data_IF_612468525668
#
_entry.id   IF_612468525668
#
_cell.length_a   1.000
_cell.length_b   1.000
_cell.length_c   1.000
_cell.angle_alpha   90.00
_cell.angle_beta   90.00
_cell.angle_gamma   90.00
#
_symmetry.space_group_name_H-M   'P 1'
#
loop_
_entity.id
_entity.type
_entity.pdbx_description
1 polymer ?
#
# COMPACT_ATOMS: atom_id res chain seq x y z
N UNK A 1 -22.81 -36.47 -10.66
CA UNK A 1 -23.41 -35.69 -10.21
C UNK A 1 -24.12 -35.47 -9.16
N UNK A 2 -23.66 -34.49 -8.58
CA UNK A 2 -24.02 -33.86 -6.99
C UNK A 2 -22.89 -32.60 -7.27
N UNK A 3 -22.94 -31.37 -7.59
CA UNK A 3 -22.42 -30.17 -6.96
C UNK A 3 -22.29 -30.32 -5.18
N UNK A 4 -21.00 -29.68 -5.49
CA UNK A 4 -20.57 -29.40 -4.30
C UNK A 4 -20.14 -28.18 -4.66
N UNK A 5 -21.52 -27.23 -4.63
CA UNK A 5 -21.40 -25.62 -4.34
C UNK A 5 -20.59 -25.14 -3.37
N UNK A 6 -19.44 -24.36 -3.19
CA UNK A 6 -19.01 -23.83 -1.85
C UNK A 6 -20.54 -22.71 -1.31
N UNK A 7 -20.13 -23.23 0.02
CA UNK A 7 -21.56 -22.26 1.10
C UNK A 7 -21.19 -21.20 0.89
N UNK A 8 -22.40 -20.53 0.76
CA UNK A 8 -22.69 -19.05 0.68
C UNK A 8 -22.08 -18.21 1.87
N UNK A 9 -22.05 -18.97 2.72
CA UNK A 9 -20.82 -18.41 3.86
C UNK A 9 -19.27 -18.29 3.54
N UNK A 10 -18.79 -18.75 2.84
CA UNK A 10 -17.69 -18.12 2.04
C UNK A 10 -17.33 -16.46 1.58
N UNK A 11 -18.71 -17.09 0.69
CA UNK A 11 -19.30 -15.57 -0.26
C UNK A 11 -19.43 -13.95 0.95
N UNK A 12 -19.37 -14.32 2.09
CA UNK A 12 -20.21 -13.55 2.63
C UNK A 12 -18.74 -12.55 3.50
N UNK A 13 -17.73 -13.32 3.05
CA UNK A 13 -16.09 -12.55 3.41
C UNK A 13 -16.08 -11.82 2.50
N UNK A 14 -16.58 -11.72 1.07
CA UNK A 14 -16.45 -10.99 -0.08
C UNK A 14 -16.20 -9.96 -0.01
N UNK A 15 -16.63 -8.96 0.91
CA UNK A 15 -16.74 -7.02 1.06
C UNK A 15 -16.74 -7.04 2.15
N UNK A 16 -16.32 -7.48 3.63
CA UNK A 16 -15.90 -6.96 5.08
C UNK A 16 -15.57 -5.27 4.79
N UNK A 17 -15.65 -4.09 5.06
CA UNK A 17 -15.60 -3.18 5.42
C UNK A 17 -14.29 -3.08 6.29
N UNK A 18 -13.23 -2.96 6.12
CA UNK A 18 -11.91 -3.42 6.85
C UNK A 18 -12.69 -2.31 8.26
N UNK A 19 -12.43 -3.07 9.42
CA UNK A 19 -13.03 -2.16 10.05
C UNK A 19 -12.14 -3.15 11.38
N UNK A 20 -11.78 -1.69 12.69
CA UNK A 20 -11.22 -1.54 13.81
C UNK A 20 -11.94 -1.58 14.90
N UNK A 21 -11.35 -2.63 15.89
CA UNK A 21 -12.23 -2.56 17.37
C UNK A 21 -13.35 -1.45 18.05
N UNK A 22 -12.48 -0.16 17.24
CA UNK A 22 -12.93 0.79 17.49
C UNK A 22 -13.69 1.16 16.24
N UNK A 23 -14.60 0.63 16.00
CA UNK A 23 -15.45 0.88 14.96
C UNK A 23 -15.46 1.81 13.58
N UNK A 24 -13.52 1.80 13.55
CA UNK A 24 -13.24 3.11 12.20
C UNK A 24 -13.09 2.04 11.16
N UNK A 25 -13.80 2.68 10.01
CA UNK A 25 -13.57 2.44 8.65
C UNK A 25 -11.95 2.61 7.93
N UNK A 26 -11.42 1.69 7.48
CA UNK A 26 -10.04 2.40 7.02
C UNK A 26 -10.25 2.24 5.15
N UNK A 27 -10.33 3.16 5.09
CA UNK A 27 -10.47 3.49 3.71
C UNK A 27 -9.37 4.05 2.85
N UNK A 28 -8.25 4.37 3.82
CA UNK A 28 -6.72 4.94 3.62
C UNK A 28 -5.67 4.26 3.20
N UNK A 29 -5.07 3.54 2.42
CA UNK A 29 -3.77 2.90 2.63
C UNK A 29 -1.99 3.80 2.06
N UNK A 30 -1.65 3.56 3.65
CA UNK A 30 0.09 4.92 2.81
C UNK A 30 0.58 3.54 2.93
N UNK A 31 0.99 4.07 1.56
CA UNK A 31 2.70 2.78 1.42
C UNK A 31 4.03 3.72 1.24
N UNK A 32 5.03 3.07 1.89
CA UNK A 32 6.32 3.38 2.06
C UNK A 32 7.07 2.80 0.84
N UNK A 33 7.45 3.31 0.05
CA UNK A 33 8.22 2.99 -0.84
C UNK A 33 10.10 2.66 -1.37
N UNK A 34 10.14 3.89 -0.77
CA UNK A 34 11.86 3.33 -0.09
C UNK A 34 12.03 4.38 0.99
N UNK A 35 13.54 3.92 1.46
CA UNK A 35 13.46 4.97 3.05
C UNK A 35 14.81 5.83 2.36
N UNK A 36 15.14 5.86 1.21
CA UNK A 36 15.89 7.00 0.70
C UNK A 36 15.40 7.95 0.32
N UNK A 37 16.01 9.29 0.67
CA UNK A 37 15.53 10.57 0.74
C UNK A 37 17.14 11.32 0.10
N UNK A 38 16.61 12.83 -0.80
CA UNK A 38 17.76 13.24 -0.81
C UNK A 38 17.74 14.80 -0.06
N UNK A 39 17.00 14.51 0.97
CA UNK A 39 17.07 15.65 2.22
C UNK A 39 17.68 15.26 3.48
N UNK A 40 18.59 15.61 3.94
CA UNK A 40 18.36 15.33 6.10
C UNK A 40 18.00 16.52 6.84
N UNK A 41 16.80 16.27 6.91
CA UNK A 41 15.57 17.67 7.48
C UNK A 41 16.55 17.36 8.96
N UNK A 42 16.46 17.96 10.14
CA UNK A 42 16.94 17.65 11.31
C UNK A 42 15.72 17.34 12.40
N UNK A 43 14.41 17.29 11.71
CA UNK A 43 13.94 16.61 12.35
C UNK A 43 12.86 15.70 11.77
N UNK A 44 13.76 14.56 11.03
CA UNK A 44 13.20 13.42 10.35
C UNK A 44 14.63 12.45 10.10
N UNK A 45 15.45 13.05 9.47
CA UNK A 45 16.47 12.85 9.65
C UNK A 45 17.72 12.82 10.08
N UNK A 46 18.02 13.12 11.59
CA UNK A 46 19.41 13.84 11.90
C UNK A 46 20.68 13.47 11.83
N UNK A 47 21.71 14.26 11.57
CA UNK A 47 23.13 13.52 11.24
C UNK A 47 23.61 12.68 12.07
N UNK A 48 23.40 12.50 13.37
CA UNK A 48 23.77 11.85 14.32
C UNK A 48 23.07 10.74 13.92
N UNK A 49 21.94 10.29 13.48
CA UNK A 49 21.44 8.93 12.98
C UNK A 49 22.23 8.47 11.58
N UNK A 50 23.06 7.85 11.89
CA UNK A 50 24.11 7.10 11.09
C UNK A 50 22.86 5.75 10.45
N UNK A 51 22.71 6.28 9.08
CA UNK A 51 21.47 5.39 9.00
C UNK A 51 21.96 4.62 7.59
N UNK A 52 22.98 3.40 7.40
CA UNK A 52 23.04 2.86 6.48
C UNK A 52 21.65 2.21 5.99
N UNK A 53 21.37 2.27 4.86
CA UNK A 53 20.26 2.35 4.40
C UNK A 53 20.95 1.12 3.83
N UNK A 54 20.58 -0.07 4.49
CA UNK A 54 20.75 -1.21 3.61
C UNK A 54 20.04 -1.69 2.56
N UNK A 55 20.59 -2.76 1.48
CA UNK A 55 19.27 -2.25 0.36
C UNK A 55 18.65 -4.00 0.68
N UNK A 56 18.41 -4.26 1.59
CA UNK A 56 17.62 -5.47 1.96
C UNK A 56 16.30 -4.90 2.70
N UNK A 57 15.17 -5.36 1.93
CA UNK A 57 13.71 -5.04 2.11
C UNK A 57 12.71 -4.15 1.84
N UNK A 58 12.83 -3.82 0.59
CA UNK A 58 12.47 -2.82 -0.23
C UNK A 58 11.06 -3.68 -0.81
N UNK A 59 9.97 -3.77 -0.93
CA UNK A 59 8.72 -4.26 -1.07
C UNK A 59 8.88 -4.33 -2.78
N UNK A 60 8.89 -5.69 -3.37
CA UNK A 60 8.60 -5.56 -4.47
C UNK A 60 7.58 -4.76 -5.35
N UNK A 61 7.52 -4.22 -6.87
CA UNK A 61 6.92 -3.80 -7.09
C UNK A 61 5.54 -4.78 -7.53
N UNK A 62 5.41 -5.77 -7.78
CA UNK A 62 4.38 -7.22 -7.93
C UNK A 62 3.87 -6.98 -6.55
N UNK A 63 4.84 -7.33 -5.07
CA UNK A 63 3.82 -7.22 -3.89
C UNK A 63 2.96 -5.90 -3.73
N UNK A 64 3.63 -5.02 -3.88
CA UNK A 64 2.89 -4.12 -3.72
C UNK A 64 1.52 -3.53 -4.97
N UNK A 65 1.59 -4.42 -5.77
CA UNK A 65 0.36 -3.92 -6.47
C UNK A 65 -0.47 -5.44 -5.69
N UNK A 66 0.10 -6.43 -5.51
CA UNK A 66 -1.06 -7.47 -5.20
C UNK A 66 -1.39 -7.03 -3.73
N UNK A 67 -0.65 -6.20 -2.88
CA UNK A 67 -1.31 -6.09 -1.71
C UNK A 67 -2.34 -4.76 -2.37
N UNK A 68 -2.14 -3.58 -3.35
CA UNK A 68 -3.03 -2.55 -3.30
C UNK A 68 -4.11 -3.12 -4.05
N UNK A 69 -4.18 -4.09 -4.98
CA UNK A 69 -5.25 -4.73 -5.28
C UNK A 69 -6.29 -5.92 -4.20
N UNK A 70 -5.72 -6.25 -3.46
CA UNK A 70 -5.92 -7.03 -2.24
C UNK A 70 -6.68 -5.96 -1.39
N UNK A 71 -6.50 -4.80 -0.83
CA UNK A 71 -7.13 -3.92 -0.04
C UNK A 71 -8.18 -3.06 -0.79
N UNK A 72 -8.05 -2.51 -2.20
CA UNK A 72 -8.97 -1.96 -2.87
C UNK A 72 -10.29 -2.76 -3.33
N UNK A 73 -10.22 -3.83 -3.05
CA UNK A 73 -11.26 -5.14 -3.05
C UNK A 73 -12.08 -5.17 -1.94
N UNK A 74 -11.42 -4.25 -0.43
CA UNK A 74 -11.84 -4.58 1.16
C UNK A 74 -12.50 -2.99 1.31
N UNK A 75 -12.80 -2.18 0.27
CA UNK A 75 -13.18 -0.90 0.41
C UNK A 75 -12.27 0.36 1.37
N UNK A 76 -10.70 -0.18 0.60
CA UNK A 76 -9.54 1.00 0.75
C UNK A 76 -9.67 1.93 -0.51
N UNK A 77 -10.30 3.52 -0.76
CA UNK A 77 -10.49 3.85 -2.21
C UNK A 77 -9.10 4.78 -1.91
N UNK A 78 -8.21 5.38 -1.23
CA UNK A 78 -7.16 6.41 -1.47
C UNK A 78 -6.21 5.56 -0.90
N UNK A 79 -5.05 6.04 -1.71
CA UNK A 79 -3.72 4.97 -1.64
C UNK A 79 -2.96 6.63 -1.62
N UNK A 80 -2.00 6.54 -0.96
CA UNK A 80 -0.73 7.39 -0.47
C UNK A 80 0.51 6.85 -0.70
N UNK A 81 0.92 6.82 -1.98
CA UNK A 81 2.83 6.23 -1.75
C UNK A 81 3.37 7.86 -0.94
N UNK A 82 4.35 6.61 -0.19
CA UNK A 82 5.02 7.91 0.72
C UNK A 82 6.54 7.15 0.90
N UNK A 83 7.13 7.38 1.80
CA UNK A 83 8.88 7.08 2.04
C UNK A 83 9.50 7.70 2.72
N UNK A 84 11.17 8.08 2.00
CA UNK A 84 11.83 9.05 1.91
C UNK A 84 11.35 10.26 1.16
N UNK A 85 12.03 10.17 0.11
CA UNK A 85 11.12 10.50 -0.99
C UNK A 85 10.82 9.62 -2.36
N UNK A 86 9.35 9.97 -2.80
CA UNK A 86 8.71 9.08 -3.29
C UNK A 86 9.44 8.68 -4.73
N UNK A 87 9.70 10.03 -5.08
CA UNK A 87 10.40 10.19 -6.55
C UNK A 87 11.49 9.59 -6.75
N UNK A 88 12.20 9.08 -5.95
CA UNK A 88 13.63 8.65 -5.63
C UNK A 88 13.13 6.80 -6.16
N UNK A 89 12.21 6.56 -5.78
CA UNK A 89 12.11 5.13 -6.18
C UNK A 89 11.78 5.02 -8.10
N UNK A 90 12.87 4.20 -8.25
CA UNK A 90 13.07 4.14 -9.49
C UNK A 90 11.64 3.59 -10.51
N UNK A 91 11.19 2.41 -9.82
CA UNK A 91 9.66 1.80 -10.47
C UNK A 91 8.56 2.61 -10.32
N UNK A 92 8.25 3.58 -9.67
CA UNK A 92 7.70 4.65 -9.67
C UNK A 92 6.89 4.88 -10.75
N UNK A 93 7.05 5.18 -11.55
CA UNK A 93 6.33 5.22 -13.23
C UNK A 93 5.59 4.08 -13.24
N UNK A 94 6.06 2.97 -13.10
CA UNK A 94 5.75 1.55 -13.19
C UNK A 94 4.62 1.26 -12.61
N UNK A 95 4.63 1.69 -11.35
CA UNK A 95 3.45 1.45 -10.03
C UNK A 95 2.81 2.36 -10.40
N UNK A 96 2.35 3.83 -10.64
CA UNK A 96 1.11 4.44 -11.24
C UNK A 96 0.87 5.00 -12.77
N UNK A 97 1.09 3.55 -13.29
CA UNK A 97 0.93 3.31 -14.54
C UNK A 97 -0.27 2.38 -14.52
N UNK A 98 0.31 1.60 -13.56
CA UNK A 98 -1.04 0.77 -13.16
C UNK A 98 -2.79 1.05 -12.72
N UNK A 99 -3.58 0.20 -13.03
CA UNK A 99 -5.10 0.73 -12.78
C UNK A 99 -5.58 0.55 -11.58
N UNK A 100 -4.75 -0.25 -10.55
CA UNK A 100 -5.27 -0.63 -9.05
C UNK A 100 -5.27 0.97 -8.31
N UNK A 101 -4.50 1.84 -9.04
CA UNK A 101 -3.87 3.20 -8.85
C UNK A 101 -4.66 4.59 -9.01
N UNK A 102 -5.42 3.98 -10.28
CA UNK A 102 -6.16 5.01 -10.68
C UNK A 102 -7.38 5.33 -10.85
N UNK A 103 -8.17 4.77 -9.25
CA UNK A 103 -9.42 4.71 -8.47
C UNK A 103 -9.05 6.19 -7.98
N UNK A 104 -9.78 7.13 -8.58
CA UNK A 104 -10.77 8.28 -8.07
C UNK A 104 -10.39 8.77 -6.33
N UNK A 105 -9.28 9.39 -6.32
CA UNK A 105 -9.05 10.29 -5.70
C UNK A 105 -7.52 10.79 -5.39
N UNK A 106 -7.07 11.60 -6.85
CA UNK A 106 -6.04 12.60 -6.81
C UNK A 106 -6.26 13.34 -6.10
N UNK A 107 -5.81 13.89 -4.86
CA UNK A 107 -6.65 15.13 -4.65
C UNK A 107 -5.17 15.32 -4.05
#
# INVERSE_FOLDING_TARGET
>A
MSVFFPTVEEKLLRFTKLTDRFNRVHDYLRISLTERCNLHCSYCRPPTLTSSCTKEGNVSTNELLFLASYFNQRGVTKIRLTGGEPLMCKDLPEIISESVLKNSSLR
#
